data_IF_059937693508
#
_entry.id   IF_059937693508
#
_cell.length_a   1.000
_cell.length_b   1.000
_cell.length_c   1.000
_cell.angle_alpha   90.00
_cell.angle_beta   90.00
_cell.angle_gamma   90.00
#
_symmetry.space_group_name_H-M   'P 1'
#
loop_
_entity.id
_entity.type
_entity.pdbx_description
1 polymer ?
#
# COMPACT_ATOMS: atom_id res chain seq x y z
N UNK A 1 3.13 9.18 -18.88
CA UNK A 1 4.11 8.82 -19.07
C UNK A 1 4.49 7.71 -17.27
N UNK A 2 4.48 6.96 -16.90
CA UNK A 2 4.55 6.61 -15.63
C UNK A 2 4.68 4.83 -15.22
N UNK A 3 5.26 4.48 -13.91
CA UNK A 3 5.53 3.08 -13.97
C UNK A 3 4.02 2.59 -13.79
N UNK A 4 3.38 1.94 -14.43
CA UNK A 4 2.38 0.67 -13.97
C UNK A 4 2.34 0.54 -12.74
N UNK A 5 1.39 0.35 -12.00
CA UNK A 5 1.25 0.61 -10.49
C UNK A 5 1.79 1.02 -9.77
N UNK A 6 2.55 2.65 -9.88
CA UNK A 6 2.29 3.48 -9.19
C UNK A 6 1.72 5.18 -9.69
N UNK A 7 0.68 4.65 -10.75
CA UNK A 7 0.24 5.57 -11.29
C UNK A 7 -1.16 6.20 -10.54
N UNK A 8 -1.37 6.89 -10.13
CA UNK A 8 -2.39 7.67 -9.72
C UNK A 8 -3.71 7.62 -10.75
N UNK A 9 -4.84 7.01 -9.75
CA UNK A 9 -6.38 6.55 -10.67
C UNK A 9 -6.83 8.06 -11.80
N UNK A 10 -6.18 9.18 -10.74
CA UNK A 10 -6.89 10.49 -11.67
C UNK A 10 -6.10 10.80 -12.95
N UNK A 11 -4.44 10.10 -13.69
CA UNK A 11 -3.69 10.17 -13.78
C UNK A 11 -4.22 9.43 -15.86
N UNK A 12 -5.06 8.41 -15.48
CA UNK A 12 -5.39 7.73 -16.46
C UNK A 12 -6.98 7.89 -16.33
N UNK A 13 -7.77 8.14 -15.54
CA UNK A 13 -9.00 7.83 -15.34
C UNK A 13 -10.01 9.41 -14.62
N UNK A 14 -10.13 10.27 -15.77
CA UNK A 14 -10.17 11.93 -15.33
C UNK A 14 -11.74 12.00 -14.71
N UNK A 15 -12.58 10.92 -13.90
CA UNK A 15 -13.48 10.43 -13.14
C UNK A 15 -12.75 10.64 -11.99
N UNK A 16 -11.55 10.56 -11.52
CA UNK A 16 -11.08 10.61 -9.79
C UNK A 16 -10.81 12.35 -9.71
N UNK A 17 -10.71 13.36 -10.40
CA UNK A 17 -9.89 14.80 -10.67
C UNK A 17 -9.16 15.07 -11.27
N UNK A 18 -8.37 15.98 -11.17
CA UNK A 18 -7.56 16.64 -12.09
C UNK A 18 -5.91 16.20 -11.70
N UNK A 19 -5.56 15.76 -12.13
CA UNK A 19 -3.65 15.61 -11.88
C UNK A 19 -3.14 16.48 -11.28
N UNK A 20 -1.90 16.08 -9.76
CA UNK A 20 -2.10 17.56 -8.82
C UNK A 20 -0.87 16.38 -8.20
N UNK A 21 0.09 17.39 -7.35
CA UNK A 21 0.87 17.30 -6.21
C UNK A 21 0.21 16.08 -5.59
N UNK A 22 -0.87 15.74 -5.13
CA UNK A 22 -1.75 14.16 -4.66
C UNK A 22 -1.79 12.90 -5.89
N UNK A 23 -1.19 13.15 -6.70
CA UNK A 23 -0.22 12.11 -7.59
C UNK A 23 1.22 11.70 -7.26
N UNK A 24 1.87 13.01 -6.97
CA UNK A 24 2.97 12.19 -6.28
C UNK A 24 3.15 11.94 -4.67
N UNK A 25 2.02 12.05 -4.44
CA UNK A 25 1.64 11.20 -3.09
C UNK A 25 1.10 9.96 -2.71
N UNK A 26 0.28 9.85 -3.80
CA UNK A 26 -0.10 8.29 -4.06
C UNK A 26 1.44 7.88 -4.56
N UNK A 27 2.40 8.12 -5.69
CA UNK A 27 3.52 7.24 -6.00
C UNK A 27 4.17 6.96 -5.02
N UNK A 28 4.31 7.97 -4.17
CA UNK A 28 5.29 7.40 -2.68
C UNK A 28 4.50 6.59 -1.47
N UNK A 29 3.16 6.58 -1.81
CA UNK A 29 2.45 5.70 -0.83
C UNK A 29 2.89 4.09 -1.57
N UNK A 30 2.85 4.37 -2.92
CA UNK A 30 3.14 2.33 -3.60
C UNK A 30 4.78 2.28 -3.49
N UNK A 31 5.34 3.15 -3.08
CA UNK A 31 7.25 2.89 -2.98
C UNK A 31 7.20 2.27 -1.66
N UNK A 32 6.59 2.95 -0.78
CA UNK A 32 6.67 2.99 1.12
C UNK A 32 6.22 1.32 0.91
N UNK A 33 4.56 1.22 0.51
CA UNK A 33 4.29 -0.16 0.64
C UNK A 33 4.65 -1.25 -0.33
N UNK A 34 6.17 -0.88 -0.85
CA UNK A 34 6.69 -1.66 -1.67
C UNK A 34 7.93 -1.88 -0.73
N UNK A 35 8.69 -1.21 -0.06
CA UNK A 35 9.55 -1.33 1.27
C UNK A 35 9.29 -1.91 2.37
N UNK A 36 8.35 -2.15 2.71
CA UNK A 36 7.54 -2.61 4.04
C UNK A 36 7.28 -4.23 3.39
N UNK A 37 7.16 -4.16 2.08
CA UNK A 37 7.17 -5.60 1.35
C UNK A 37 5.61 -5.78 1.70
N UNK A 38 4.74 -5.20 2.04
CA UNK A 38 3.61 -5.19 2.07
C UNK A 38 2.91 -5.48 0.67
N UNK A 39 3.50 -5.01 0.02
CA UNK A 39 2.46 -4.92 -1.90
C UNK A 39 3.19 -6.56 -2.81
N UNK A 40 3.65 -7.65 -1.96
CA UNK A 40 4.16 -8.91 -2.06
C UNK A 40 3.23 -9.68 -2.81
N UNK A 41 3.16 -9.66 -3.70
CA UNK A 41 1.95 -10.84 -4.42
C UNK A 41 1.96 -12.12 -4.24
N UNK A 42 3.02 -12.73 -4.08
CA UNK A 42 3.56 -14.28 -4.04
C UNK A 42 2.90 -14.73 -2.65
N UNK A 43 2.99 -13.62 -1.44
CA UNK A 43 2.40 -14.03 -0.34
C UNK A 43 0.84 -14.15 -0.33
N UNK A 44 0.48 -13.66 -1.20
CA UNK A 44 -1.25 -13.52 -0.91
C UNK A 44 -1.48 -14.96 -2.03
N UNK A 45 -1.32 -15.17 -2.91
CA UNK A 45 -1.43 -16.75 -3.69
C UNK A 45 -0.81 -17.56 -3.35
N UNK A 46 0.28 -17.54 -1.94
CA UNK A 46 0.52 -18.91 -1.41
C UNK A 46 -0.36 -19.03 0.25
N UNK A 47 -1.27 -17.57 0.21
CA UNK A 47 -1.71 -17.90 1.06
C UNK A 47 -3.45 -18.94 1.30
N UNK A 48 -3.84 -19.18 0.33
CA UNK A 48 -4.75 -20.53 0.36
C UNK A 48 -5.88 -19.96 0.21
N UNK A 49 -6.27 -18.41 0.41
CA UNK A 49 -7.72 -18.08 0.36
C UNK A 49 -7.48 -17.60 -0.93
N UNK A 50 -8.98 -17.94 -1.34
CA UNK A 50 -9.29 -17.53 -2.53
C UNK A 50 -9.80 -16.54 -2.83
N UNK A 51 -8.98 -15.36 -2.67
CA UNK A 51 -9.43 -13.83 -2.57
C UNK A 51 -8.50 -12.98 -3.73
N UNK A 52 -9.00 -13.86 -5.19
CA UNK A 52 -8.09 -13.36 -6.51
C UNK A 52 -9.20 -12.15 -7.21
N UNK A 53 -10.26 -11.69 -6.01
CA UNK A 53 -11.05 -10.65 -6.44
C UNK A 53 -10.87 -9.65 -5.60
N UNK A 54 -10.35 -9.82 -4.47
CA UNK A 54 -9.76 -8.35 -3.35
C UNK A 54 -9.20 -7.61 -3.52
N UNK A 55 -9.39 -6.04 -3.82
CA UNK A 55 -8.71 -4.83 -3.92
C UNK A 55 -7.24 -4.89 -3.19
N UNK A 56 -6.52 -4.12 -3.80
CA UNK A 56 -5.27 -3.84 -3.11
C UNK A 56 -4.89 -3.13 -1.89
N UNK A 57 -5.90 -2.39 -1.85
CA UNK A 57 -5.41 -1.93 -0.40
C UNK A 57 -6.63 -2.78 0.88
N UNK A 58 -7.52 -3.58 0.53
CA UNK A 58 -8.42 -3.98 1.72
C UNK A 58 -7.06 -5.67 1.82
N UNK A 59 -6.83 -6.25 1.14
CA UNK A 59 -5.55 -7.39 1.76
C UNK A 59 -4.54 -6.92 2.23
N UNK A 60 -4.13 -6.15 2.42
CA UNK A 60 -2.64 -5.12 3.40
C UNK A 60 -3.50 -4.84 4.34
N UNK A 61 -4.74 -4.35 4.06
CA UNK A 61 -5.54 -4.29 5.47
C UNK A 61 -5.75 -5.22 6.74
N UNK A 62 -5.82 -6.25 5.70
CA UNK A 62 -6.55 -7.71 6.53
C UNK A 62 -5.30 -8.43 7.01
N UNK A 63 -3.64 -7.98 6.04
CA UNK A 63 -2.68 -9.03 6.69
C UNK A 63 -2.23 -7.73 8.00
N UNK A 64 -2.36 -6.83 7.92
CA UNK A 64 -2.17 -5.66 9.00
C UNK A 64 -2.72 -6.09 10.15
N UNK A 65 -4.18 -6.60 9.93
CA UNK A 65 -4.97 -7.02 11.15
C UNK A 65 -4.18 -8.19 11.81
N UNK A 66 -4.24 -8.97 11.09
CA UNK A 66 -3.44 -10.32 12.02
C UNK A 66 -1.69 -10.29 12.19
N UNK A 67 -0.93 -9.30 11.67
CA UNK A 67 0.28 -9.12 12.30
C UNK A 67 0.90 -9.61 11.04
N UNK A 68 0.41 -10.22 10.16
CA UNK A 68 1.38 -11.32 9.33
C UNK A 68 2.34 -9.77 8.11
N UNK A 69 2.25 -9.16 8.31
CA UNK A 69 2.94 -8.24 8.04
C UNK A 69 4.56 -7.92 8.25
N UNK A 70 4.86 -8.04 10.08
CA UNK A 70 5.63 -7.75 10.27
C UNK A 70 6.68 -9.73 10.32
N UNK A 71 6.01 -10.93 9.66
CA UNK A 71 6.71 -12.00 9.18
C UNK A 71 7.59 -11.80 8.22
N UNK A 72 7.24 -10.94 7.11
CA UNK A 72 8.46 -10.45 6.35
C UNK A 72 9.84 -9.83 6.88
N UNK A 73 10.06 -9.64 7.75
CA UNK A 73 10.96 -9.14 8.68
C UNK A 73 11.36 -10.49 9.88
N UNK A 74 10.86 -10.98 10.30
CA UNK A 74 10.87 -12.09 11.24
C UNK A 74 11.97 -11.31 12.07
N UNK A 75 12.58 -12.55 13.33
CA UNK A 75 13.37 -12.01 14.22
C UNK A 75 14.50 -10.88 13.78
N UNK A 76 14.74 -10.55 13.15
CA UNK A 76 15.75 -9.44 12.36
C UNK A 76 14.98 -8.06 13.25
N UNK A 77 14.37 -7.65 13.44
CA UNK A 77 14.12 -6.52 13.92
C UNK A 77 12.96 -6.30 15.13
N UNK A 78 13.75 -5.32 16.04
CA UNK A 78 13.09 -5.03 17.05
C UNK A 78 11.75 -4.71 17.09
N UNK A 79 11.28 -4.49 18.63
CA UNK A 79 9.93 -4.25 18.73
C UNK A 79 9.31 -2.66 17.94
N UNK A 80 10.86 -1.93 18.12
CA UNK A 80 10.36 -0.61 17.79
C UNK A 80 10.38 -0.42 16.27
N UNK A 81 11.37 -0.92 15.40
CA UNK A 81 11.62 -1.38 14.22
C UNK A 81 10.13 -1.68 13.66
N UNK A 82 9.51 -2.57 14.39
CA UNK A 82 8.21 -3.36 13.75
C UNK A 82 6.82 -2.27 14.23
N UNK A 83 6.87 -1.26 15.12
CA UNK A 83 6.26 -0.51 15.32
C UNK A 83 5.91 0.96 14.24
N UNK A 84 7.32 0.87 13.85
CA UNK A 84 7.79 1.91 12.69
C UNK A 84 6.68 1.47 11.50
N UNK A 85 7.77 -0.17 10.79
CA UNK A 85 6.99 -0.40 10.12
C UNK A 85 5.53 -0.65 9.78
N UNK A 86 4.69 -0.75 10.89
CA UNK A 86 3.40 -0.89 11.25
C UNK A 86 3.07 0.87 10.45
N UNK A 87 3.33 2.11 11.41
CA UNK A 87 3.37 3.08 10.90
C UNK A 87 3.40 3.56 9.24
N UNK A 88 4.22 3.19 9.18
CA UNK A 88 4.80 3.14 7.51
C UNK A 88 3.40 2.73 6.68
N UNK A 89 3.48 1.25 6.70
CA UNK A 89 2.06 0.62 5.98
C UNK A 89 0.82 1.62 6.44
N UNK A 90 0.20 1.82 7.23
CA UNK A 90 -0.57 2.44 7.98
C UNK A 90 -0.78 4.22 6.20
N UNK A 91 0.26 5.30 7.24
CA UNK A 91 0.95 6.02 6.24
C UNK A 91 0.54 5.57 4.40
N UNK A 92 1.37 4.34 4.35
CA UNK A 92 1.45 4.15 2.81
C UNK A 92 -0.25 3.92 2.25
N UNK A 93 -0.96 3.32 2.96
CA UNK A 93 -2.19 2.83 2.58
C UNK A 93 -3.37 3.88 2.53
N UNK A 94 -3.06 5.28 3.55
CA UNK A 94 -3.42 6.70 3.33
C UNK A 94 -3.09 7.05 2.45
N UNK A 95 -1.82 7.45 1.91
CA UNK A 95 -1.26 7.91 0.68
C UNK A 95 -1.77 7.69 -1.05
N UNK A 96 -2.58 6.08 -0.72
CA UNK A 96 -2.76 5.35 -2.04
C UNK A 96 -4.46 5.35 -1.75
N UNK A 97 -4.94 6.68 -1.00
CA UNK A 97 -6.51 6.32 -1.71
C UNK A 97 -6.94 6.94 -2.50
N UNK A 98 -7.93 6.40 -2.99
CA UNK A 98 -8.39 6.52 -4.38
C UNK A 98 -8.92 7.90 -4.73
N UNK A 99 -9.54 8.84 -4.48
CA UNK A 99 -9.60 10.06 -3.91
C UNK A 99 -8.48 10.62 -3.25
N UNK A 100 -8.19 11.60 -4.19
CA UNK A 100 -6.95 12.84 -4.38
C UNK A 100 -7.33 13.35 -3.09
N UNK A 101 -8.37 13.64 -2.39
CA UNK A 101 -8.82 14.76 -1.42
C UNK A 101 -8.63 14.25 -0.24
N UNK A 102 -8.55 12.85 -0.10
CA UNK A 102 -8.29 12.35 0.85
C UNK A 102 -6.90 11.79 1.32
N UNK A 103 -6.15 11.78 0.60
CA UNK A 103 -4.54 11.33 0.47
C UNK A 103 -4.24 12.73 1.27
N UNK A 104 -2.99 12.83 1.96
CA UNK A 104 -2.38 13.64 2.93
C UNK A 104 -1.88 14.91 2.56
N UNK A 105 -0.83 15.93 2.67
CA UNK A 105 -0.47 17.02 2.09
C UNK A 105 1.22 17.05 2.71
#
# INVERSE_FOLDING_TARGET
>A
RGTAGYIAPEVFSTNFGGVSHKSDVYSYGMVVLEMTGARNREKFENSGSNNSSTYFPDWIYKDFERGDIMRIFGDQITEEEGNIAKKMVLVGLWCIQTNPSHRPT
#
